data_IF_119371005898
#
_entry.id   IF_119371005898
#
_cell.length_a   1.000
_cell.length_b   1.000
_cell.length_c   1.000
_cell.angle_alpha   90.00
_cell.angle_beta   90.00
_cell.angle_gamma   90.00
#
_symmetry.space_group_name_H-M   'P 1'
#
loop_
_entity.id
_entity.type
_entity.pdbx_description
1 polymer ?
#
# COMPACT_ATOMS: atom_id res chain seq x y z
N UNK A 1 54.30 -51.90 -8.19
CA UNK A 1 52.57 -52.42 -7.83
C UNK A 1 52.79 -52.61 -6.84
N UNK A 2 52.25 -51.67 -5.70
CA UNK A 2 51.87 -51.45 -4.47
C UNK A 2 50.77 -51.05 -4.37
N UNK A 3 49.19 -52.11 -3.94
CA UNK A 3 47.71 -51.95 -3.46
C UNK A 3 47.51 -51.43 -2.43
N UNK A 4 47.81 -50.37 -2.10
CA UNK A 4 47.20 -49.51 -0.24
C UNK A 4 45.68 -49.78 -0.59
N UNK A 5 45.41 -50.78 0.84
CA UNK A 5 44.06 -50.85 0.97
C UNK A 5 43.36 -49.53 2.11
N UNK A 6 42.36 -48.83 1.55
CA UNK A 6 41.49 -47.68 1.92
C UNK A 6 40.86 -48.64 2.98
N UNK A 7 40.75 -48.19 4.24
CA UNK A 7 40.05 -48.78 5.44
C UNK A 7 38.72 -47.78 5.46
N UNK A 8 37.39 -47.82 5.09
CA UNK A 8 36.54 -47.12 5.32
C UNK A 8 36.17 -47.67 6.61
N UNK A 9 36.55 -46.11 7.90
CA UNK A 9 35.70 -46.17 8.92
C UNK A 9 33.82 -45.54 8.76
N UNK A 10 33.18 -46.81 9.16
CA UNK A 10 31.86 -46.46 9.01
C UNK A 10 31.41 -45.92 10.49
N UNK A 11 31.34 -44.60 10.49
CA UNK A 11 30.64 -43.93 11.37
C UNK A 11 29.54 -44.15 11.48
N UNK A 12 29.06 -44.46 13.13
CA UNK A 12 27.48 -44.69 13.37
C UNK A 12 26.78 -43.42 13.79
N UNK A 13 26.09 -43.66 12.86
CA UNK A 13 24.93 -42.20 12.93
C UNK A 13 23.65 -42.48 14.04
N UNK A 14 24.65 -41.55 15.09
CA UNK A 14 23.70 -41.62 16.23
C UNK A 14 22.33 -40.76 15.89
N UNK A 15 21.17 -41.33 15.30
CA UNK A 15 20.16 -40.49 15.42
C UNK A 15 19.94 -40.39 16.77
N UNK A 16 20.06 -38.68 17.23
CA UNK A 16 19.44 -37.59 17.96
C UNK A 16 17.82 -37.68 17.85
N UNK A 17 17.55 -38.29 18.40
CA UNK A 17 15.66 -38.17 18.68
C UNK A 17 15.52 -36.56 19.14
N UNK A 18 15.70 -35.75 18.45
CA UNK A 18 15.17 -34.28 18.84
C UNK A 18 13.99 -34.60 19.59
N UNK A 19 13.71 -33.86 20.81
CA UNK A 19 12.67 -34.19 21.68
C UNK A 19 11.80 -33.22 20.92
N UNK A 20 10.01 -33.89 20.00
CA UNK A 20 8.93 -33.31 19.50
C UNK A 20 8.73 -31.43 20.10
N UNK A 21 8.88 -30.71 19.55
CA UNK A 21 8.88 -29.44 20.39
C UNK A 21 7.49 -29.54 20.83
N UNK A 22 7.20 -29.31 22.51
CA UNK A 22 6.09 -29.76 22.98
C UNK A 22 4.98 -28.28 22.33
N UNK A 23 3.73 -28.76 21.89
CA UNK A 23 2.83 -27.47 22.04
C UNK A 23 2.84 -26.54 22.04
N UNK A 24 2.97 -25.54 21.75
CA UNK A 24 2.57 -24.20 22.19
C UNK A 24 1.36 -23.74 23.09
N UNK A 25 0.87 -23.65 23.89
CA UNK A 25 0.13 -23.04 24.72
C UNK A 25 -0.42 -22.12 23.63
N UNK A 26 -1.92 -21.58 22.99
CA UNK A 26 -2.33 -20.90 22.31
C UNK A 26 -2.28 -19.97 22.87
N UNK A 27 -2.22 -19.66 24.61
CA UNK A 27 -2.66 -18.81 25.24
C UNK A 27 -1.72 -18.00 26.13
N UNK A 28 -0.52 -18.65 26.06
CA UNK A 28 0.65 -18.30 26.39
C UNK A 28 1.20 -17.00 25.94
N UNK A 29 0.74 -16.53 24.53
CA UNK A 29 1.40 -15.11 24.27
C UNK A 29 0.20 -14.05 23.85
N UNK A 30 -0.87 -14.47 24.56
CA UNK A 30 -2.22 -13.50 24.76
C UNK A 30 -2.17 -13.15 26.43
N UNK A 31 -1.35 -11.55 25.95
CA UNK A 31 -1.02 -11.52 27.07
C UNK A 31 -2.26 -9.58 27.03
N UNK A 32 -3.07 -9.43 27.94
CA UNK A 32 -4.46 -8.42 28.15
C UNK A 32 -3.81 -7.71 28.61
N UNK A 33 -3.62 -6.15 28.65
CA UNK A 33 -3.19 -5.29 29.40
C UNK A 33 -1.84 -4.81 29.72
N UNK A 34 -1.10 -5.38 29.03
CA UNK A 34 0.31 -5.51 28.90
C UNK A 34 1.23 -3.67 28.26
N UNK A 35 2.04 -3.56 28.86
CA UNK A 35 2.64 -2.01 28.76
C UNK A 35 2.89 -2.38 27.05
N UNK A 36 2.39 -1.71 25.92
CA UNK A 36 2.67 -2.00 24.17
C UNK A 36 3.95 -1.80 24.27
N UNK A 37 4.49 -0.84 24.84
CA UNK A 37 6.09 -0.14 24.67
C UNK A 37 7.22 -0.69 25.09
N UNK A 38 6.82 -1.88 26.37
CA UNK A 38 7.72 -2.72 27.20
C UNK A 38 7.45 -4.01 26.05
N UNK A 39 6.39 -4.55 25.66
CA UNK A 39 6.28 -5.35 24.50
C UNK A 39 7.00 -5.40 23.30
N UNK A 40 6.85 -4.00 22.66
CA UNK A 40 7.71 -3.89 21.22
C UNK A 40 9.48 -3.59 22.03
N UNK A 41 9.51 -3.06 22.65
CA UNK A 41 10.66 -3.23 22.95
C UNK A 41 11.79 -4.60 23.53
N UNK A 42 10.55 -5.57 24.08
CA UNK A 42 11.37 -7.07 24.19
C UNK A 42 11.33 -7.68 23.04
N UNK A 43 10.08 -7.47 22.05
CA UNK A 43 10.11 -8.08 20.84
C UNK A 43 11.11 -7.24 19.81
N UNK A 44 11.44 -6.34 19.62
CA UNK A 44 12.71 -5.45 19.18
C UNK A 44 14.35 -6.17 19.83
N UNK A 45 14.50 -6.64 21.06
CA UNK A 45 15.50 -7.66 21.70
C UNK A 45 15.88 -8.52 21.11
N UNK A 46 14.56 -9.52 20.87
CA UNK A 46 14.49 -10.54 20.65
C UNK A 46 14.99 -10.77 18.88
N UNK A 47 14.20 -10.16 18.52
CA UNK A 47 14.50 -9.54 16.90
C UNK A 47 16.00 -9.78 16.53
N UNK A 48 16.81 -8.35 17.49
CA UNK A 48 18.60 -8.49 18.06
C UNK A 48 19.28 -9.46 17.97
N UNK A 49 18.59 -10.37 18.82
CA UNK A 49 19.44 -11.28 19.28
C UNK A 49 19.16 -12.68 18.13
N UNK A 50 18.25 -12.95 17.63
CA UNK A 50 17.80 -13.62 16.04
C UNK A 50 18.96 -12.65 14.53
N UNK A 51 19.37 -12.01 14.62
CA UNK A 51 20.03 -10.88 13.72
C UNK A 51 19.49 -10.24 12.82
N UNK A 52 18.46 -10.11 13.13
CA UNK A 52 17.15 -9.07 12.79
C UNK A 52 18.07 -7.47 12.99
N UNK A 53 18.02 -6.55 12.40
CA UNK A 53 18.36 -5.64 12.25
C UNK A 53 17.06 -4.35 12.82
N UNK A 54 16.63 -3.84 13.73
CA UNK A 54 15.86 -3.28 14.26
C UNK A 54 15.72 -1.60 13.82
N UNK A 55 15.17 -0.91 12.93
CA UNK A 55 15.01 0.18 12.36
C UNK A 55 14.13 1.26 12.96
N UNK A 56 13.26 1.59 12.14
CA UNK A 56 11.99 2.78 12.55
C UNK A 56 11.71 2.47 13.50
N UNK A 57 11.09 2.93 14.52
CA UNK A 57 10.50 3.13 15.44
C UNK A 57 9.08 4.26 15.84
N UNK A 58 8.03 3.69 16.39
CA UNK A 58 7.04 5.01 16.29
C UNK A 58 6.43 4.79 17.62
N UNK A 59 6.14 5.80 18.45
CA UNK A 59 5.38 5.76 19.84
C UNK A 59 4.36 6.45 19.71
N UNK A 60 2.80 6.11 19.47
CA UNK A 60 1.66 7.10 19.90
C UNK A 60 1.20 6.79 21.68
N UNK A 61 0.12 7.68 21.27
CA UNK A 61 -0.72 7.57 22.76
C UNK A 61 -0.91 5.94 23.09
N UNK A 62 -1.79 5.50 22.18
CA UNK A 62 -2.16 4.39 22.28
C UNK A 62 -1.28 3.02 21.97
N UNK A 63 0.05 2.99 20.99
CA UNK A 63 0.21 1.92 20.31
C UNK A 63 1.70 2.84 20.55
N UNK A 64 2.99 1.70 20.24
CA UNK A 64 3.97 0.98 19.80
C UNK A 64 3.61 0.50 18.60
N UNK A 65 4.76 0.94 17.42
CA UNK A 65 5.38 0.53 16.46
C UNK A 65 6.65 0.04 15.75
N UNK A 66 7.18 -0.89 14.99
CA UNK A 66 8.39 -1.00 15.06
C UNK A 66 8.52 -1.30 13.36
N UNK A 67 9.70 -1.29 12.93
CA UNK A 67 9.87 -1.79 11.48
C UNK A 67 11.92 -2.62 11.92
N UNK A 68 11.82 -3.69 10.83
CA UNK A 68 13.06 -4.48 11.88
C UNK A 68 12.68 -5.09 10.22
N UNK A 69 15.03 -5.60 9.78
CA UNK A 69 14.80 -6.66 8.49
C UNK A 69 16.04 -6.97 8.32
N UNK A 70 16.01 -8.43 7.78
CA UNK A 70 17.15 -9.22 7.77
C UNK A 70 17.22 -9.32 6.21
N UNK A 71 18.40 -9.88 5.88
CA UNK A 71 18.50 -10.73 4.60
C UNK A 71 17.42 -10.90 3.87
N UNK A 72 16.53 -10.62 2.78
CA UNK A 72 15.92 -11.00 1.84
C UNK A 72 14.20 -10.70 2.72
N UNK A 73 14.37 -10.22 4.09
CA UNK A 73 12.81 -10.14 4.63
C UNK A 73 12.58 -8.65 5.43
N UNK A 74 11.78 -8.00 5.80
CA UNK A 74 11.41 -7.20 6.57
C UNK A 74 9.93 -7.73 7.28
N UNK A 75 10.12 -6.42 8.24
CA UNK A 75 8.61 -6.59 9.16
C UNK A 75 8.57 -5.30 10.00
N UNK A 76 6.75 -5.43 9.69
CA UNK A 76 6.35 -4.19 10.81
C UNK A 76 5.15 -4.71 11.76
N UNK A 77 5.19 -4.29 12.75
CA UNK A 77 4.38 -4.30 14.05
C UNK A 77 4.14 -3.16 14.40
N UNK A 78 2.31 -3.35 14.92
CA UNK A 78 2.01 -2.54 16.15
C UNK A 78 1.53 -3.35 16.96
N UNK A 79 2.04 -2.54 18.21
CA UNK A 79 1.56 -3.11 19.51
C UNK A 79 0.09 -1.83 20.46
N UNK A 80 -0.61 -2.70 20.72
CA UNK A 80 -1.57 -1.44 21.83
C UNK A 80 -1.52 -2.28 22.93
N UNK A 81 -2.74 -1.79 23.66
CA UNK A 81 -3.05 -2.36 25.12
C UNK A 81 -3.83 -3.19 24.88
N UNK A 82 -4.32 -4.44 23.90
CA UNK A 82 -4.65 -5.06 23.49
C UNK A 82 -3.61 -6.37 23.30
N UNK A 83 -2.42 -5.70 23.06
CA UNK A 83 -1.58 -6.64 22.57
C UNK A 83 -1.09 -6.53 20.99
N UNK A 84 -0.15 -7.20 20.28
CA UNK A 84 0.07 -7.17 19.16
C UNK A 84 -1.43 -6.85 18.09
N UNK A 85 -1.47 -5.30 17.69
CA UNK A 85 -2.50 -5.01 16.72
C UNK A 85 -2.24 -5.52 15.13
N UNK A 86 -1.38 -5.18 14.62
CA UNK A 86 -0.86 -5.22 13.63
C UNK A 86 0.39 -6.25 13.29
N UNK A 87 0.16 -6.83 12.50
CA UNK A 87 1.89 -7.88 12.01
C UNK A 87 2.32 -8.03 10.36
N UNK A 88 2.56 -7.54 9.87
CA UNK A 88 3.06 -7.03 8.23
C UNK A 88 4.41 -7.56 7.85
N UNK A 89 4.19 -8.55 7.09
CA UNK A 89 5.82 -9.47 6.72
C UNK A 89 5.97 -9.13 5.25
N UNK A 90 7.55 -8.85 4.99
CA UNK A 90 7.75 -8.74 3.68
C UNK A 90 9.14 -9.89 3.06
N UNK A 91 8.87 -10.95 2.20
CA UNK A 91 7.85 -11.00 1.44
C UNK A 91 6.60 -11.88 2.46
N UNK A 92 5.36 -11.55 1.65
CA UNK A 92 4.37 -12.39 2.13
C UNK A 92 3.50 -13.43 0.96
N UNK A 93 3.40 -14.39 1.12
CA UNK A 93 2.64 -15.56 0.12
C UNK A 93 1.69 -14.86 -0.32
N UNK A 94 0.69 -14.01 0.35
CA UNK A 94 -0.64 -13.70 -0.44
C UNK A 94 -0.42 -12.05 -1.12
N UNK A 95 0.76 -11.74 -0.77
CA UNK A 95 0.56 -10.16 -1.43
C UNK A 95 2.48 -10.51 -1.72
N UNK A 96 2.63 -10.47 -3.39
CA UNK A 96 3.74 -10.27 -3.48
C UNK A 96 4.87 -8.59 -3.40
N UNK A 97 5.31 -8.20 -2.04
CA UNK A 97 5.63 -6.80 -1.76
C UNK A 97 7.17 -7.33 -1.49
N UNK A 98 7.78 -6.66 -1.90
CA UNK A 98 9.70 -7.49 -1.61
C UNK A 98 9.74 -6.57 -0.21
N UNK A 99 9.55 -5.75 -0.03
CA UNK A 99 9.65 -5.00 1.77
C UNK A 99 8.79 -4.27 2.11
N UNK A 100 8.74 -4.41 3.32
CA UNK A 100 8.02 -3.58 4.43
C UNK A 100 8.46 -2.24 5.30
N UNK A 101 8.19 -1.29 5.69
CA UNK A 101 9.03 0.07 5.96
C UNK A 101 8.12 0.56 6.56
N UNK A 102 8.73 1.05 7.90
CA UNK A 102 7.55 2.58 8.82
C UNK A 102 8.16 3.38 8.70
N UNK A 103 7.40 4.21 7.88
CA UNK A 103 7.51 5.81 7.56
C UNK A 103 8.29 6.09 8.75
N UNK A 104 9.52 6.99 8.95
CA UNK A 104 9.78 8.07 9.97
C UNK A 104 8.82 8.77 11.07
N UNK A 105 8.46 8.91 11.98
CA UNK A 105 7.55 9.85 12.34
C UNK A 105 7.17 10.76 11.88
N UNK A 106 6.02 11.01 11.14
CA UNK A 106 5.17 12.46 11.19
C UNK A 106 4.81 13.30 12.15
N UNK A 107 5.79 13.92 12.38
CA UNK A 107 4.92 15.08 13.40
C UNK A 107 3.09 15.76 13.11
N UNK A 108 2.50 15.15 13.90
CA UNK A 108 0.95 15.19 14.12
C UNK A 108 0.60 13.74 13.41
N UNK A 109 0.64 12.72 13.77
CA UNK A 109 0.23 11.39 13.78
C UNK A 109 -1.60 11.51 13.03
N UNK A 110 -2.24 12.19 13.90
CA UNK A 110 -3.42 12.55 13.23
C UNK A 110 -3.47 13.20 12.05
N UNK A 111 -2.84 12.45 10.98
CA UNK A 111 -3.26 13.07 9.12
C UNK A 111 -4.55 13.35 8.75
N UNK A 112 -5.20 13.03 9.87
CA UNK A 112 -6.85 12.91 8.93
C UNK A 112 -7.66 14.22 9.51
N UNK A 113 -7.17 14.29 10.67
CA UNK A 113 -7.44 15.08 11.57
C UNK A 113 -9.41 14.53 12.81
N UNK A 114 -9.01 13.66 12.57
CA UNK A 114 -10.13 12.88 13.39
C UNK A 114 -10.39 12.51 14.60
N UNK A 115 -8.91 12.77 15.24
CA UNK A 115 -7.77 12.84 16.53
C UNK A 115 -7.79 11.66 17.09
N UNK A 116 -7.24 10.25 15.79
CA UNK A 116 -6.80 9.69 16.07
C UNK A 116 -5.27 9.10 15.37
N UNK A 117 -4.50 8.64 15.94
CA UNK A 117 -2.99 8.77 14.98
C UNK A 117 -3.16 7.44 14.18
N UNK A 118 -2.30 7.98 13.00
CA UNK A 118 -1.89 6.75 11.71
C UNK A 118 -0.80 6.58 12.38
N UNK A 119 -0.11 5.16 12.04
CA UNK A 119 0.90 4.59 11.87
C UNK A 119 1.28 4.57 10.26
N UNK A 120 2.36 4.56 9.27
CA UNK A 120 2.34 4.76 7.98
C UNK A 120 3.12 3.97 7.81
N UNK A 121 2.54 2.22 6.93
CA UNK A 121 3.13 1.58 6.24
C UNK A 121 3.82 1.79 4.77
N UNK A 122 4.82 1.79 4.91
CA UNK A 122 5.53 1.54 3.12
C UNK A 122 5.38 0.78 2.88
N UNK A 123 5.09 -0.27 1.34
CA UNK A 123 5.41 -1.10 1.11
C UNK A 123 5.77 -0.85 -0.47
N UNK A 124 7.23 -1.72 -0.89
CA UNK A 124 7.57 -1.58 -2.26
C UNK A 124 6.63 -2.61 -3.51
N UNK A 125 6.76 -1.97 -4.34
CA UNK A 125 6.10 -2.28 -5.27
C UNK A 125 7.07 -1.96 -6.57
N UNK A 126 7.96 -3.60 -6.75
CA UNK A 126 8.70 -3.62 -7.61
C UNK A 126 8.52 -3.81 -9.53
N UNK A 127 7.41 -3.72 -9.71
CA UNK A 127 6.89 -3.97 -10.98
C UNK A 127 6.56 -2.58 -11.51
N UNK A 128 5.78 -1.87 -10.03
CA UNK A 128 5.91 -0.25 -10.86
C UNK A 128 6.88 0.70 -10.35
N UNK A 129 8.39 0.39 -9.63
CA UNK A 129 9.56 0.70 -8.97
C UNK A 129 9.03 1.99 -7.98
N UNK A 130 8.26 1.42 -7.00
CA UNK A 130 7.42 2.68 -6.23
C UNK A 130 7.19 2.20 -4.78
N UNK A 131 6.91 3.11 -3.95
CA UNK A 131 6.56 2.66 -2.58
C UNK A 131 4.97 2.98 -2.58
N UNK A 132 4.38 1.97 -1.82
CA UNK A 132 2.99 2.77 -1.27
C UNK A 132 3.04 2.58 0.31
N UNK A 133 2.24 3.79 0.61
CA UNK A 133 2.21 3.62 1.84
C UNK A 133 0.71 3.67 1.82
N UNK A 134 0.40 2.58 3.55
CA UNK A 134 -0.82 2.30 3.81
C UNK A 134 -0.96 3.47 5.01
N UNK A 135 -2.14 3.80 5.60
CA UNK A 135 -2.56 4.58 6.82
C UNK A 135 -3.04 3.46 7.57
N UNK A 136 -2.63 3.91 8.88
CA UNK A 136 -3.22 2.55 9.24
C UNK A 136 -3.79 2.98 10.76
N UNK A 137 -4.56 3.77 10.96
CA UNK A 137 -5.04 3.74 12.43
C UNK A 137 -5.55 2.98 13.49
N UNK A 138 -5.07 3.88 14.26
CA UNK A 138 -4.97 3.20 15.73
C UNK A 138 -6.12 4.00 16.20
N UNK A 139 -7.36 2.69 16.98
CA UNK A 139 -8.20 3.73 17.49
C UNK A 139 -7.97 3.52 19.38
N UNK A 140 -9.23 4.37 20.01
CA UNK A 140 -8.83 4.34 21.17
C UNK A 140 -8.85 3.01 22.19
N UNK A 141 -9.68 2.12 21.78
CA UNK A 141 -9.64 1.12 21.86
C UNK A 141 -8.57 -0.16 21.47
N UNK A 142 -7.33 0.39 21.18
CA UNK A 142 -6.29 -0.33 20.40
C UNK A 142 -6.81 -1.23 19.56
N UNK A 143 -7.74 -0.78 18.62
CA UNK A 143 -7.53 -1.45 17.07
C UNK A 143 -7.33 -0.80 15.85
N UNK A 144 -6.73 -1.77 14.95
CA UNK A 144 -6.45 -1.27 13.65
C UNK A 144 -7.14 -1.24 12.85
N UNK A 145 -7.65 0.47 11.88
CA UNK A 145 -8.23 0.21 10.80
C UNK A 145 -6.96 0.79 9.48
N UNK A 146 -7.36 0.26 8.27
CA UNK A 146 -6.85 1.00 7.14
C UNK A 146 -7.56 2.21 7.18
N UNK A 147 -7.35 3.36 7.08
CA UNK A 147 -7.54 4.80 6.73
C UNK A 147 -6.86 5.33 5.16
N UNK A 148 -6.13 4.04 4.59
CA UNK A 148 -5.93 4.23 2.90
C UNK A 148 -7.07 5.14 2.26
N UNK A 149 -7.15 6.24 1.82
CA UNK A 149 -8.14 6.62 0.86
C UNK A 149 -8.53 5.68 0.04
N UNK A 150 -8.99 4.95 -0.36
CA UNK A 150 -9.24 4.37 -2.21
C UNK A 150 -10.05 5.17 -2.82
N UNK A 151 -9.26 5.45 -4.07
CA UNK A 151 -9.53 5.76 -4.85
C UNK A 151 -10.27 5.14 -6.46
N UNK A 152 -11.29 3.84 -6.04
CA UNK A 152 -11.43 3.22 -6.80
C UNK A 152 -12.49 3.80 -7.73
N UNK A 153 -13.49 4.52 -7.67
CA UNK A 153 -14.10 5.34 -8.35
C UNK A 153 -13.60 6.17 -9.45
N UNK A 154 -12.20 6.30 -9.04
CA UNK A 154 -11.56 7.11 -10.15
C UNK A 154 -11.15 5.81 -11.68
N UNK A 155 -11.00 4.80 -11.65
CA UNK A 155 -10.40 3.53 -12.64
C UNK A 155 -8.94 3.73 -12.74
N UNK A 156 -8.40 4.34 -11.43
CA UNK A 156 -6.73 4.47 -11.86
C UNK A 156 -6.03 3.91 -10.24
N UNK A 157 -4.86 3.56 -10.19
CA UNK A 157 -3.93 2.54 -9.47
C UNK A 157 -3.93 3.63 -8.47
N UNK A 158 -4.86 4.00 -7.30
CA UNK A 158 -4.52 5.13 -6.58
C UNK A 158 -3.48 4.19 -5.48
N UNK A 159 -2.25 4.97 -4.63
CA UNK A 159 -1.45 4.59 -4.10
C UNK A 159 -0.64 5.94 -3.13
N UNK A 160 -0.63 6.12 -1.82
CA UNK A 160 0.28 7.27 -1.56
C UNK A 160 1.41 6.93 -1.60
N UNK A 161 2.20 8.19 -2.19
CA UNK A 161 3.62 7.56 -2.40
C UNK A 161 4.73 9.13 -1.84
N UNK A 162 4.43 9.61 -1.13
CA UNK A 162 4.56 10.33 -0.39
C UNK A 162 3.95 12.08 0.90
N UNK A 163 4.67 12.63 1.01
CA UNK A 163 4.21 13.55 1.94
C UNK A 163 4.55 14.95 1.71
N UNK A 164 3.83 16.15 1.68
CA UNK A 164 4.17 17.43 1.53
C UNK A 164 3.71 18.34 2.82
N UNK A 165 4.30 19.25 3.21
CA UNK A 165 3.49 20.15 4.02
C UNK A 165 2.87 21.25 3.15
N UNK A 166 1.19 20.88 4.01
CA UNK A 166 0.24 21.64 3.16
C UNK A 166 -0.24 22.52 4.49
N UNK A 167 -1.46 23.09 4.39
CA UNK A 167 -1.61 24.53 4.79
C UNK A 167 -2.07 24.54 6.19
N UNK A 168 -2.15 22.78 6.36
CA UNK A 168 -2.77 21.84 7.50
C UNK A 168 -1.49 21.23 8.61
N UNK A 169 -0.60 21.67 7.79
CA UNK A 169 0.49 20.74 8.55
C UNK A 169 1.15 19.58 7.30
N UNK A 170 1.37 18.39 7.41
CA UNK A 170 2.17 17.09 6.50
C UNK A 170 0.49 16.55 6.06
N UNK A 171 0.76 16.55 4.51
CA UNK A 171 -0.54 15.99 3.62
C UNK A 171 0.15 14.79 3.18
N UNK A 172 -0.97 13.64 3.26
CA UNK A 172 -0.49 12.39 2.17
C UNK A 172 -0.62 12.88 0.61
N UNK A 173 0.20 12.27 0.00
CA UNK A 173 -0.09 12.32 -1.71
C UNK A 173 -0.72 11.24 -1.83
N UNK A 174 -1.33 11.43 -2.58
CA UNK A 174 -2.35 10.25 -3.21
C UNK A 174 -1.89 10.48 -4.79
N UNK A 175 -1.08 9.48 -5.85
CA UNK A 175 -0.59 9.23 -7.11
C UNK A 175 -1.85 8.17 -7.84
N UNK A 176 -2.59 8.99 -8.30
CA UNK A 176 -3.33 8.23 -9.54
C UNK A 176 -3.05 7.82 -10.77
N UNK A 177 -2.44 6.53 -10.90
CA UNK A 177 -2.30 6.18 -12.26
C UNK A 177 -3.28 5.26 -13.50
N UNK A 178 -3.34 6.12 -14.18
CA UNK A 178 -4.13 5.38 -15.45
C UNK A 178 -2.94 4.76 -16.30
N UNK A 179 -2.61 3.48 -16.32
CA UNK A 179 -1.74 2.42 -17.07
C UNK A 179 -2.53 2.15 -18.36
N UNK A 180 -3.64 1.82 -18.60
CA UNK A 180 -4.78 0.90 -19.39
C UNK A 180 -4.92 2.23 -20.83
N UNK A 181 -4.36 3.78 -19.74
CA UNK A 181 -4.72 4.88 -20.98
C UNK A 181 -3.02 5.27 -21.20
N UNK A 182 -1.88 4.71 -20.69
CA UNK A 182 -1.01 4.94 -21.11
C UNK A 182 -0.48 4.54 -23.08
N UNK A 183 0.27 5.41 -23.54
CA UNK A 183 1.15 5.12 -25.03
C UNK A 183 2.59 5.33 -24.94
N UNK A 184 3.09 5.61 -24.75
CA UNK A 184 4.40 6.25 -23.99
C UNK A 184 4.70 6.04 -22.47
N UNK A 185 3.79 6.95 -22.38
CA UNK A 185 4.05 6.82 -20.38
C UNK A 185 2.87 6.62 -20.15
N UNK A 186 2.59 6.13 -18.80
CA UNK A 186 1.68 6.16 -17.67
C UNK A 186 1.35 7.71 -17.41
N UNK A 187 0.02 8.13 -17.42
CA UNK A 187 -0.57 9.33 -17.01
C UNK A 187 -0.77 9.19 -15.48
N UNK A 188 -0.65 10.32 -14.97
CA UNK A 188 -0.27 10.17 -13.73
C UNK A 188 -0.99 11.70 -12.94
N UNK A 189 -1.95 11.47 -11.79
CA UNK A 189 -2.44 12.93 -11.26
C UNK A 189 -1.81 12.45 -9.70
N UNK A 190 -1.13 13.64 -9.03
CA UNK A 190 -1.26 13.35 -7.65
C UNK A 190 -2.15 14.52 -7.22
N UNK A 191 -3.30 14.19 -5.58
CA UNK A 191 -4.00 14.85 -5.30
C UNK A 191 -3.75 14.79 -3.75
N UNK A 192 -3.50 16.11 -3.08
CA UNK A 192 -3.88 16.11 -1.24
C UNK A 192 -5.00 14.43 -0.93
N UNK A 193 -4.38 13.98 0.01
CA UNK A 193 -5.55 13.40 0.36
C UNK A 193 -6.64 14.26 1.14
N UNK A 194 -7.45 14.23 1.31
CA UNK A 194 -8.44 14.32 1.71
C UNK A 194 -9.17 13.41 2.50
N UNK A 195 -9.44 13.67 3.71
CA UNK A 195 -10.54 12.81 4.70
C UNK A 195 -11.67 12.84 4.19
N UNK A 196 -12.34 11.83 3.66
CA UNK A 196 -13.75 11.34 3.57
C UNK A 196 -14.37 11.82 5.24
N UNK A 197 -14.53 12.77 5.05
CA UNK A 197 -15.79 12.68 6.74
C UNK A 197 -16.26 11.64 6.63
N UNK A 198 -16.51 10.41 7.93
CA UNK A 198 -17.09 9.76 8.35
C UNK A 198 -18.81 10.48 8.05
N UNK A 199 -19.42 10.37 7.40
CA UNK A 199 -20.98 10.89 7.72
C UNK A 199 -21.61 10.73 8.96
N UNK A 200 -20.95 9.69 10.10
CA UNK A 200 -21.53 9.62 11.30
C UNK A 200 -20.82 10.15 12.30
N UNK A 201 -19.29 10.49 12.11
CA UNK A 201 -18.50 10.65 13.39
C UNK A 201 -19.39 12.40 13.98
N UNK A 202 -19.35 12.74 14.77
CA UNK A 202 -19.40 14.27 15.17
C UNK A 202 -17.97 14.31 15.90
N UNK A 203 -17.06 14.61 14.38
CA UNK A 203 -15.76 15.42 15.30
C UNK A 203 -16.17 16.96 15.32
N UNK A 204 -16.01 16.95 16.46
CA UNK A 204 -16.33 18.47 17.32
C UNK A 204 -15.36 19.54 15.74
N UNK A 205 -16.33 20.40 15.42
CA UNK A 205 -15.98 21.54 14.47
C UNK A 205 -14.99 22.30 14.83
N UNK A 206 -14.45 22.40 15.65
CA UNK A 206 -13.48 23.33 16.36
C UNK A 206 -12.00 22.42 15.91
N UNK A 207 -11.38 21.01 15.54
CA UNK A 207 -10.77 20.45 14.97
C UNK A 207 -10.25 20.10 13.38
N UNK A 208 -11.66 20.25 12.93
CA UNK A 208 -11.50 20.27 11.10
C UNK A 208 -10.81 21.67 11.07
N UNK A 209 -9.63 22.01 10.38
CA UNK A 209 -9.59 23.02 9.66
C UNK A 209 -10.22 22.98 8.19
N UNK A 210 -11.28 24.08 7.73
CA UNK A 210 -11.73 23.80 6.89
C UNK A 210 -10.73 24.19 6.09
N UNK A 211 -10.43 23.36 4.65
CA UNK A 211 -9.87 23.91 3.31
C UNK A 211 -11.39 24.90 2.79
N UNK A 212 -11.13 25.74 2.51
CA UNK A 212 -11.95 26.92 2.23
C UNK A 212 -12.16 26.28 0.60
N UNK A 213 -12.72 26.06 0.22
CA UNK A 213 -12.88 25.27 -1.46
C UNK A 213 -12.15 25.76 -2.02
N UNK A 214 -11.68 27.39 -2.12
CA UNK A 214 -10.86 28.03 -3.21
C UNK A 214 -9.34 27.97 -3.06
N UNK A 215 -8.68 27.13 -1.87
CA UNK A 215 -7.70 26.49 -1.36
C UNK A 215 -7.11 25.20 -2.82
N UNK A 216 -8.09 24.43 -2.55
CA UNK A 216 -7.71 22.88 -3.01
C UNK A 216 -8.13 23.10 -4.86
N UNK A 217 -8.65 24.09 -5.50
CA UNK A 217 -9.06 25.10 -6.39
C UNK A 217 -7.94 25.60 -6.70
N UNK A 218 -7.24 26.24 -5.77
CA UNK A 218 -5.91 26.82 -6.51
C UNK A 218 -4.59 26.27 -6.69
N UNK A 219 -4.83 24.82 -6.04
CA UNK A 219 -3.58 24.11 -6.11
C UNK A 219 -3.89 23.06 -7.25
N UNK A 220 -4.75 22.66 -7.59
CA UNK A 220 -5.61 22.02 -8.95
C UNK A 220 -5.16 23.34 -10.02
N UNK A 221 -5.84 24.23 -9.82
CA UNK A 221 -5.44 24.98 -10.70
C UNK A 221 -3.91 25.12 -11.23
N UNK A 222 -3.04 25.94 -10.03
CA UNK A 222 -1.48 25.99 -10.34
C UNK A 222 -1.01 24.61 -11.12
N UNK A 223 -1.30 23.29 -10.71
CA UNK A 223 -1.08 22.07 -11.09
C UNK A 223 -1.31 21.57 -12.40
N UNK A 224 -2.47 22.28 -12.83
CA UNK A 224 -2.85 22.42 -14.11
C UNK A 224 -2.20 23.16 -15.08
N UNK A 225 -1.84 24.35 -14.67
CA UNK A 225 -0.85 25.15 -15.73
C UNK A 225 0.27 24.34 -15.68
N UNK A 226 1.31 24.15 -14.64
CA UNK A 226 2.29 23.33 -14.34
C UNK A 226 2.60 21.81 -15.61
N UNK A 227 1.52 21.48 -15.65
CA UNK A 227 1.24 19.86 -16.59
C UNK A 227 1.42 20.63 -17.86
N UNK A 228 0.50 21.72 -18.69
CA UNK A 228 0.58 22.82 -19.29
C UNK A 228 2.11 23.17 -20.01
N UNK A 229 2.17 23.65 -19.17
CA UNK A 229 3.94 24.18 -19.06
C UNK A 229 5.24 22.93 -19.60
N UNK A 230 5.03 22.05 -18.90
CA UNK A 230 5.65 20.78 -18.80
C UNK A 230 5.72 19.85 -20.62
N UNK A 231 6.90 19.51 -21.25
CA UNK A 231 6.89 18.56 -22.08
C UNK A 231 6.79 17.54 -22.18
N UNK A 232 5.84 17.40 -21.61
CA UNK A 232 4.89 15.91 -21.41
C UNK A 232 4.60 15.68 -23.03
N UNK A 233 4.26 14.33 -23.33
CA UNK A 233 3.55 13.89 -24.66
C UNK A 233 2.08 14.50 -24.93
N UNK A 234 1.97 14.76 -25.50
CA UNK A 234 0.19 15.67 -25.58
C UNK A 234 -0.71 14.70 -24.87
N UNK A 235 -0.95 13.61 -25.16
CA UNK A 235 -1.64 12.21 -24.91
C UNK A 235 -1.47 12.27 -23.28
N UNK A 236 -0.33 12.15 -22.65
CA UNK A 236 -0.27 12.17 -21.45
C UNK A 236 -1.11 13.43 -20.87
N UNK A 237 -0.59 14.53 -20.76
CA UNK A 237 -0.93 15.87 -20.39
C UNK A 237 -2.53 15.58 -20.69
N UNK A 238 -3.48 15.47 -21.79
CA UNK A 238 -4.75 15.39 -22.30
C UNK A 238 -5.55 14.47 -20.94
N UNK A 239 -4.39 13.24 -20.89
CA UNK A 239 -5.27 12.80 -20.10
C UNK A 239 -5.40 13.12 -18.58
N UNK A 240 -4.11 13.46 -18.05
CA UNK A 240 -4.04 14.22 -16.80
C UNK A 240 -4.91 15.33 -16.68
N UNK A 241 -5.10 16.54 -17.68
CA UNK A 241 -6.06 17.34 -17.18
C UNK A 241 -7.40 16.49 -17.85
N UNK A 242 -8.08 15.83 -17.75
CA UNK A 242 -9.65 15.27 -17.41
C UNK A 242 -9.88 14.50 -16.70
N UNK A 243 -8.33 14.10 -15.98
CA UNK A 243 -8.50 13.50 -14.15
C UNK A 243 -8.37 14.17 -13.82
N UNK A 244 -7.49 15.63 -13.53
CA UNK A 244 -7.78 16.78 -13.04
C UNK A 244 -8.99 17.39 -13.07
N UNK A 245 -10.09 17.23 -13.89
CA UNK A 245 -11.23 18.07 -13.94
C UNK A 245 -12.11 17.12 -13.14
N UNK A 246 -12.08 15.98 -13.57
CA UNK A 246 -13.12 14.68 -12.57
C UNK A 246 -13.05 14.78 -11.16
N UNK A 247 -11.46 15.14 -10.89
CA UNK A 247 -11.60 15.00 -9.16
C UNK A 247 -11.90 16.33 -8.59
N UNK A 248 -11.93 17.21 -9.91
CA UNK A 248 -12.69 19.17 -9.54
C UNK A 248 -14.16 18.49 -9.05
N UNK A 249 -14.59 17.84 -9.48
CA UNK A 249 -16.38 17.39 -9.42
C UNK A 249 -16.95 18.08 -11.33
N UNK A 250 -15.96 18.54 -11.90
CA UNK A 250 -16.67 19.00 -13.22
C UNK A 250 -17.26 18.00 -14.14
N UNK A 251 -18.23 18.20 -14.77
CA UNK A 251 -19.40 17.36 -15.43
C UNK A 251 -17.77 16.64 -16.36
N UNK A 252 -18.93 15.44 -17.13
CA UNK A 252 -18.02 15.00 -18.45
C UNK A 252 -17.95 15.50 -19.68
N UNK A 253 -18.63 16.94 -19.74
CA UNK A 253 -18.15 17.97 -21.31
C UNK A 253 -17.13 18.87 -20.14
N UNK A 254 -17.16 19.29 -19.48
CA UNK A 254 -15.69 19.97 -18.95
C UNK A 254 -14.27 18.87 -18.86
N UNK A 255 -14.73 17.53 -18.69
CA UNK A 255 -13.65 16.54 -18.28
C UNK A 255 -13.11 16.49 -20.18
N UNK A 256 -13.94 16.32 -20.93
CA UNK A 256 -13.66 16.05 -22.67
C UNK A 256 -12.96 17.40 -22.97
N UNK A 257 -13.73 18.28 -22.61
CA UNK A 257 -13.32 20.04 -23.21
C UNK A 257 -11.77 19.88 -22.99
N UNK A 258 -11.30 19.59 -21.27
CA UNK A 258 -10.09 19.56 -21.09
C UNK A 258 -8.98 18.94 -21.73
N UNK A 259 -9.34 17.51 -22.09
CA UNK A 259 -8.61 16.76 -22.51
C UNK A 259 -8.48 16.77 -24.37
N UNK A 260 -9.56 17.47 -24.89
CA UNK A 260 -9.40 17.72 -26.83
C UNK A 260 -8.98 19.16 -26.82
N UNK A 261 -8.65 20.53 -25.64
CA UNK A 261 -7.75 21.67 -25.81
C UNK A 261 -6.75 21.16 -25.64
N UNK A 262 -5.71 20.34 -25.29
CA UNK A 262 -4.38 19.91 -25.23
C UNK A 262 -4.47 18.60 -26.71
N UNK A 263 -5.37 17.68 -27.20
CA UNK A 263 -4.93 16.64 -27.82
C UNK A 263 -6.45 17.33 -29.08
N UNK A 264 -6.47 18.36 -29.77
CA UNK A 264 -7.62 18.80 -30.92
C UNK A 264 -7.78 17.40 -32.16
N UNK A 265 -6.31 17.04 -32.03
CA UNK A 265 -6.82 16.11 -33.54
C UNK A 265 -5.87 14.75 -32.75
N UNK A 266 -6.71 13.88 -31.82
CA UNK A 266 -6.04 12.55 -31.21
C UNK A 266 -6.02 11.20 -32.53
N UNK A 267 -4.90 10.89 -32.24
CA UNK A 267 -5.11 9.10 -32.92
C UNK A 267 -5.31 8.37 -32.44
N UNK A 268 -5.46 6.99 -32.93
CA UNK A 268 -6.20 5.46 -32.44
C UNK A 268 -6.13 5.47 -30.52
N UNK A 269 -4.91 5.73 -30.07
CA UNK A 269 -4.76 5.83 -29.08
C UNK A 269 -5.66 6.77 -27.97
N UNK A 270 -5.37 8.07 -28.81
CA UNK A 270 -5.77 9.67 -28.18
C UNK A 270 -7.02 9.56 -28.05
N UNK A 271 -8.05 8.31 -29.14
CA UNK A 271 -9.57 8.47 -29.36
C UNK A 271 -9.97 7.38 -28.77
N UNK A 272 -9.36 6.40 -28.02
CA UNK A 272 -9.44 5.11 -27.33
C UNK A 272 -9.57 6.08 -25.73
N UNK A 273 -8.66 6.90 -24.99
CA UNK A 273 -8.52 7.15 -24.18
C UNK A 273 -9.47 8.51 -23.90
N UNK A 274 -9.80 8.97 -25.02
CA UNK A 274 -11.34 9.88 -24.88
C UNK A 274 -12.26 9.22 -24.65
N UNK A 275 -12.78 8.47 -25.43
CA UNK A 275 -13.93 7.45 -25.56
C UNK A 275 -14.01 6.97 -24.12
N UNK A 276 -13.29 6.08 -23.37
CA UNK A 276 -12.66 5.85 -21.99
C UNK A 276 -13.54 6.93 -21.15
N UNK A 277 -12.46 8.19 -21.30
CA UNK A 277 -13.37 9.27 -20.53
C UNK A 277 -14.74 9.80 -20.56
N UNK A 278 -15.01 9.29 -22.40
CA UNK A 278 -16.59 9.20 -21.95
C UNK A 278 -17.39 8.31 -21.42
N UNK A 279 -16.62 7.45 -21.62
CA UNK A 279 -17.64 6.11 -20.79
C UNK A 279 -17.80 6.73 -19.30
N UNK A 280 -16.61 7.12 -18.64
CA UNK A 280 -16.36 7.40 -16.77
C UNK A 280 -15.19 6.86 -16.73
N UNK A 281 -14.59 7.16 -15.29
CA UNK A 281 -13.89 6.66 -14.97
C UNK A 281 -13.28 5.27 -14.17
N UNK A 282 -14.43 5.21 -13.73
CA UNK A 282 -14.93 3.94 -13.06
C UNK A 282 -14.60 2.51 -13.71
N UNK A 283 -13.23 2.10 -13.07
CA UNK A 283 -12.83 0.71 -13.64
C UNK A 283 -14.20 -0.40 -13.93
N UNK A 284 -14.11 -1.35 -15.10
CA UNK A 284 -15.24 -2.14 -14.70
C UNK A 284 -14.63 -3.02 -13.65
N UNK A 285 -15.17 -3.43 -13.08
CA UNK A 285 -15.08 -4.18 -11.78
C UNK A 285 -14.53 -6.01 -12.71
N UNK A 286 -12.98 -6.03 -11.50
CA UNK A 286 -12.12 -7.07 -12.38
C UNK A 286 -13.68 -8.70 -12.20
N UNK A 287 -14.03 -8.64 -13.17
CA UNK A 287 -14.99 -10.04 -13.46
C UNK A 287 -14.33 -10.46 -12.29
N UNK A 288 -15.15 -11.56 -11.57
CA UNK A 288 -14.69 -12.23 -10.24
C UNK A 288 -13.77 -13.42 -11.01
N UNK A 289 -12.85 -14.06 -10.72
CA UNK A 289 -12.00 -15.07 -11.27
C UNK A 289 -13.13 -16.29 -10.57
N UNK A 290 -13.84 -16.68 -11.78
CA UNK A 290 -14.87 -17.39 -10.77
C UNK A 290 -14.79 -18.94 -10.51
N UNK A 291 -13.21 -18.78 -10.68
CA UNK A 291 -12.58 -20.46 -10.01
C UNK A 291 -13.27 -21.52 -11.17
N UNK A 292 -13.35 -21.20 -12.24
CA UNK A 292 -13.46 -22.28 -13.10
C UNK A 292 -11.80 -22.52 -13.59
N UNK A 293 -11.12 -23.40 -12.94
CA UNK A 293 -10.40 -24.24 -12.92
C UNK A 293 -10.71 -24.62 -14.54
N UNK A 294 -10.49 -24.70 -15.52
CA UNK A 294 -10.98 -25.28 -16.67
C UNK A 294 -10.25 -26.90 -16.70
N UNK A 295 -11.06 -27.49 -15.79
CA UNK A 295 -10.60 -29.08 -15.88
C UNK A 295 -10.03 -29.58 -16.90
N UNK A 296 -8.90 -29.11 -17.72
CA UNK A 296 -8.42 -29.63 -18.53
C UNK A 296 -7.86 -31.57 -18.20
N UNK A 297 -9.03 -32.39 -17.85
CA UNK A 297 -9.11 -33.67 -17.78
C UNK A 297 -8.66 -33.92 -18.88
N UNK A 298 -7.74 -34.08 -19.58
CA UNK A 298 -6.92 -34.62 -20.63
C UNK A 298 -7.16 -36.34 -20.45
N UNK A 299 -8.09 -36.77 -20.93
CA UNK A 299 -8.46 -38.71 -20.81
C UNK A 299 -6.62 -38.70 -21.13
N UNK A 300 -6.07 -38.92 -20.22
CA UNK A 300 -4.42 -40.41 -20.22
C UNK A 300 -5.31 -41.53 -20.65
N UNK A 301 -5.17 -42.14 -22.14
CA UNK A 301 -5.76 -43.50 -22.07
C UNK A 301 -4.56 -44.59 -21.52
N UNK A 302 -5.66 -44.68 -20.83
CA UNK A 302 -4.68 -46.71 -19.55
C UNK A 302 -4.02 -47.25 -20.85
N UNK A 303 -2.50 -47.91 -20.41
CA UNK A 303 -2.05 -48.40 -21.61
C UNK A 303 -2.21 -50.01 -21.60
N UNK A 304 -2.69 -50.58 -22.25
CA UNK A 304 -3.08 -51.96 -22.37
C UNK A 304 -1.89 -52.99 -21.66
N UNK A 305 -2.24 -54.46 -20.76
CA UNK A 305 -1.14 -54.96 -19.96
C UNK A 305 -0.95 -56.02 -21.16
N UNK A 306 0.21 -56.02 -21.57
CA UNK A 306 0.81 -57.63 -21.80
C UNK A 306 1.26 -58.36 -21.09
#
# INVERSE_FOLDING_TARGET
>A
MRFGALAFAMLPALGACAPEPAPVDPWSYVRIGADFETEAETFAAQLTERGWTVGARQRGRSFAALAARTEGRSLVRIWTARGLALSVDAPAPEHWRRDVVLAPPVPAADLDGDGFEEVVIGATDDAADRTCFALVRVDDQGFTHEATPTYRDLGGEGCVEGFTEGARGLEAMVVLRFPELARTSVPAVAVPFVPERPAEAEVPARWVPRLEPGELERERAARSRALRERRLGRHRAAVELAALAHLAGEDRGAQLAAFDAVLPDPDAAGLAARARIAEGWVLPEPVPDDGSEVDDAGDVAEPEPR
#
